data_IF_505444825310
#
_entry.id   IF_505444825310
#
_cell.length_a   1.000
_cell.length_b   1.000
_cell.length_c   1.000
_cell.angle_alpha   90.00
_cell.angle_beta   90.00
_cell.angle_gamma   90.00
#
_symmetry.space_group_name_H-M   'P 1'
#
loop_
_entity.id
_entity.type
_entity.pdbx_description
1 polymer ?
#
# COMPACT_ATOMS: atom_id res chain seq x y z
N UNK A 1 -10.31 -1.79 -61.30
CA UNK A 1 -9.41 -1.12 -59.92
C UNK A 1 -10.86 -0.18 -59.71
N UNK A 2 -10.86 -1.64 -58.39
CA UNK A 2 -11.82 -1.01 -58.00
C UNK A 2 -11.62 0.23 -56.63
N UNK A 3 -12.80 1.02 -56.66
CA UNK A 3 -12.30 2.35 -55.33
C UNK A 3 -12.65 1.69 -54.35
N UNK A 4 -11.61 1.09 -52.87
CA UNK A 4 -11.52 0.98 -51.63
C UNK A 4 -11.63 2.49 -50.69
N UNK A 5 -13.18 2.71 -50.39
CA UNK A 5 -13.45 3.29 -49.12
C UNK A 5 -14.86 3.25 -49.10
N UNK A 6 -15.53 2.62 -48.42
CA UNK A 6 -16.83 2.81 -47.44
C UNK A 6 -16.53 2.68 -45.78
N UNK A 7 -16.14 3.38 -45.54
CA UNK A 7 -15.75 3.66 -43.40
C UNK A 7 -17.21 3.33 -43.20
N UNK A 8 -18.07 2.16 -42.63
CA UNK A 8 -19.04 1.66 -42.28
C UNK A 8 -19.35 2.13 -40.66
N UNK A 9 -18.21 2.93 -40.35
CA UNK A 9 -18.48 2.95 -38.82
C UNK A 9 -18.41 4.64 -38.89
N UNK A 10 -19.88 5.18 -38.39
CA UNK A 10 -20.17 6.54 -38.25
C UNK A 10 -20.24 6.84 -36.82
N UNK A 11 -19.86 7.61 -36.37
CA UNK A 11 -19.56 7.79 -34.60
C UNK A 11 -20.72 7.83 -34.13
N UNK A 12 -22.46 8.19 -34.68
CA UNK A 12 -23.29 8.25 -34.38
C UNK A 12 -23.80 7.16 -33.87
N UNK A 13 -23.83 5.99 -34.61
CA UNK A 13 -24.06 4.83 -34.76
C UNK A 13 -23.35 3.54 -33.47
N UNK A 14 -22.58 4.10 -32.73
CA UNK A 14 -21.58 3.31 -31.82
C UNK A 14 -22.69 3.59 -30.26
N UNK A 15 -23.67 3.35 -30.13
CA UNK A 15 -24.56 3.17 -29.24
C UNK A 15 -23.92 2.52 -28.14
N UNK A 16 -22.94 2.26 -26.60
CA UNK A 16 -22.43 1.33 -25.92
C UNK A 16 -23.37 1.33 -25.47
N UNK A 17 -23.75 -0.39 -24.91
CA UNK A 17 -24.63 -1.82 -24.00
C UNK A 17 -24.34 -0.58 -22.80
N UNK A 18 -25.26 -0.21 -21.68
CA UNK A 18 -25.00 0.07 -20.61
C UNK A 18 -25.32 -1.29 -19.71
N UNK A 19 -24.27 -2.21 -19.76
CA UNK A 19 -24.40 -3.45 -18.74
C UNK A 19 -24.17 -2.81 -17.22
N UNK A 20 -25.41 -3.31 -16.72
CA UNK A 20 -25.85 -3.16 -14.90
C UNK A 20 -24.74 -3.90 -14.54
N UNK A 21 -24.12 -3.83 -13.89
CA UNK A 21 -22.76 -5.25 -12.65
C UNK A 21 -24.11 -5.68 -12.02
N UNK A 22 -24.33 -6.80 -11.75
CA UNK A 22 -25.15 -7.36 -10.84
C UNK A 22 -24.26 -7.73 -9.37
N UNK A 23 -24.49 -7.62 -8.28
CA UNK A 23 -23.62 -7.87 -7.35
C UNK A 23 -24.24 -9.24 -6.99
N UNK A 24 -23.04 -10.50 -6.75
CA UNK A 24 -23.72 -11.80 -6.40
C UNK A 24 -23.40 -11.71 -4.75
N UNK A 25 -22.95 -11.18 -4.16
CA UNK A 25 -22.61 -11.43 -2.58
C UNK A 25 -23.58 -9.46 -1.73
N UNK A 26 -23.44 -9.95 -0.70
CA UNK A 26 -24.86 -8.45 -0.07
C UNK A 26 -23.02 -7.47 0.73
N UNK A 27 -21.88 -8.32 0.70
CA UNK A 27 -20.54 -7.44 0.88
C UNK A 27 -20.30 -6.72 -0.32
N UNK A 28 -20.11 -7.06 -1.33
CA UNK A 28 -20.18 -5.88 -2.43
C UNK A 28 -20.66 -4.68 -2.01
N UNK A 29 -19.70 -3.90 -2.82
CA UNK A 29 -19.75 -2.39 -2.84
C UNK A 29 -20.59 -2.10 -3.55
N UNK A 30 -22.04 -2.12 -3.19
CA UNK A 30 -23.22 -1.84 -4.20
C UNK A 30 -23.85 -0.51 -4.66
N UNK A 31 -23.36 -0.03 -5.39
CA UNK A 31 -23.04 1.45 -5.17
C UNK A 31 -23.85 2.32 -3.47
N UNK A 32 -23.28 1.70 -2.74
CA UNK A 32 -23.26 2.75 -1.74
C UNK A 32 -22.14 3.62 -1.51
N UNK A 33 -23.08 4.93 -1.67
CA UNK A 33 -22.20 6.25 -0.93
C UNK A 33 -21.19 5.76 -0.53
N UNK A 34 -19.87 5.85 -0.28
CA UNK A 34 -18.63 5.62 0.41
C UNK A 34 -19.03 6.64 1.02
N UNK A 35 -19.11 6.31 2.12
CA UNK A 35 -19.12 7.39 3.42
C UNK A 35 -17.81 8.07 3.46
N UNK A 36 -18.04 9.21 3.44
CA UNK A 36 -16.99 10.27 3.17
C UNK A 36 -17.01 10.30 4.56
N UNK A 37 -15.47 9.50 5.25
CA UNK A 37 -15.00 10.28 6.73
C UNK A 37 -15.12 11.88 6.13
N UNK A 38 -15.44 12.76 6.97
CA UNK A 38 -14.53 13.96 7.03
C UNK A 38 -13.60 14.68 7.63
N UNK A 39 -13.04 13.33 7.57
CA UNK A 39 -10.91 13.48 8.12
C UNK A 39 -10.58 13.37 6.53
N UNK A 40 -9.21 14.39 6.63
CA UNK A 40 -8.57 14.28 5.86
C UNK A 40 -7.95 13.38 5.41
N UNK A 41 -8.10 12.63 4.21
CA UNK A 41 -7.44 11.46 3.85
C UNK A 41 -5.89 11.31 4.00
N UNK A 42 -5.28 12.52 3.89
CA UNK A 42 -3.83 12.84 3.67
C UNK A 42 -3.44 12.80 5.07
N UNK A 43 -4.13 13.30 5.89
CA UNK A 43 -3.98 13.69 7.58
C UNK A 43 -3.90 12.05 7.72
N UNK A 44 -4.74 10.83 7.19
CA UNK A 44 -4.87 9.64 8.03
C UNK A 44 -4.10 8.83 7.53
N UNK A 45 -3.02 9.07 6.34
CA UNK A 45 -2.46 8.16 5.69
C UNK A 45 -1.28 8.61 6.54
N UNK A 46 -0.76 10.08 6.92
CA UNK A 46 0.33 10.94 7.26
C UNK A 46 0.90 10.22 8.82
N UNK A 47 -0.73 9.68 9.31
CA UNK A 47 -0.28 9.32 10.68
C UNK A 47 0.21 7.76 11.07
N UNK A 48 -0.84 7.25 10.02
CA UNK A 48 -0.43 5.93 9.93
C UNK A 48 0.61 5.77 9.04
N UNK A 49 1.41 6.56 8.11
CA UNK A 49 2.87 6.92 8.02
C UNK A 49 3.83 6.41 9.40
N UNK A 50 4.08 7.51 9.76
CA UNK A 50 4.24 7.95 11.09
C UNK A 50 4.36 6.75 12.39
N UNK A 51 3.14 6.08 12.27
CA UNK A 51 3.04 5.08 13.94
C UNK A 51 3.54 4.36 12.94
N UNK A 52 3.40 3.60 11.89
CA UNK A 52 4.51 2.64 11.26
C UNK A 52 6.13 3.02 11.12
N UNK A 53 6.42 3.98 11.18
CA UNK A 53 8.10 4.48 11.45
C UNK A 53 8.44 3.92 12.45
N UNK A 54 7.38 4.84 13.42
CA UNK A 54 7.75 4.63 15.07
C UNK A 54 8.29 3.21 15.69
N UNK A 55 7.14 1.92 15.23
CA UNK A 55 6.76 0.57 15.53
C UNK A 55 8.42 0.10 15.01
N UNK A 56 8.35 0.62 13.56
CA UNK A 56 9.83 0.01 12.87
C UNK A 56 11.15 0.29 13.64
N UNK A 57 10.84 1.38 15.08
CA UNK A 57 12.01 2.05 15.31
C UNK A 57 11.80 1.11 16.80
N UNK A 58 10.85 1.21 17.23
CA UNK A 58 10.18 -0.02 18.74
C UNK A 58 10.94 -0.99 18.38
N UNK A 59 10.72 -2.14 17.20
CA UNK A 59 11.17 -3.31 16.60
C UNK A 59 12.53 -3.20 17.13
N UNK A 60 13.79 -2.43 16.33
CA UNK A 60 14.96 -2.03 15.97
C UNK A 60 15.31 -2.49 17.76
N UNK A 61 15.01 -1.13 18.75
CA UNK A 61 15.61 -1.20 20.05
C UNK A 61 15.08 -2.51 20.73
N UNK A 62 14.12 -2.90 20.63
CA UNK A 62 13.75 -4.17 21.41
C UNK A 62 14.45 -5.59 20.74
N UNK A 63 15.03 -5.55 19.28
CA UNK A 63 15.84 -6.30 18.86
C UNK A 63 17.21 -6.28 19.77
N UNK A 64 17.75 -5.03 19.54
CA UNK A 64 19.18 -4.84 20.13
C UNK A 64 19.48 -4.66 21.55
N UNK A 65 17.87 -4.51 22.31
CA UNK A 65 18.02 -5.20 24.03
C UNK A 65 17.70 -6.48 24.13
N UNK A 66 16.96 -7.30 23.57
CA UNK A 66 17.08 -8.48 23.15
C UNK A 66 18.42 -9.44 22.96
N UNK A 67 19.28 -8.78 22.44
CA UNK A 67 20.83 -9.30 21.63
C UNK A 67 21.67 -8.59 22.83
N UNK A 68 21.60 -7.92 23.39
CA UNK A 68 22.52 -7.82 24.66
C UNK A 68 22.38 -8.46 25.78
N UNK A 69 20.44 -8.96 26.06
CA UNK A 69 20.21 -10.18 27.27
C UNK A 69 20.77 -11.38 26.77
N UNK A 70 20.75 -11.79 25.61
CA UNK A 70 21.54 -13.01 25.49
C UNK A 70 23.02 -13.16 25.69
N UNK A 71 23.03 -12.07 25.36
CA UNK A 71 24.92 -12.29 25.82
C UNK A 71 25.38 -11.95 27.64
N UNK A 72 24.39 -11.35 28.02
CA UNK A 72 24.64 -11.05 29.44
C UNK A 72 23.83 -12.40 29.90
N UNK A 73 22.77 -13.25 29.64
CA UNK A 73 21.94 -14.66 30.36
C UNK A 73 21.79 -14.82 28.95
N UNK A 74 22.71 -16.05 28.71
CA UNK A 74 22.23 -17.17 27.48
C UNK A 74 20.95 -18.14 27.98
N UNK A 75 20.46 -18.05 29.31
CA UNK A 75 19.60 -18.76 29.62
C UNK A 75 18.15 -18.31 30.18
N UNK A 76 18.14 -17.20 30.14
CA UNK A 76 17.08 -16.20 30.05
C UNK A 76 16.06 -16.29 28.83
N UNK A 77 16.96 -16.49 27.60
CA UNK A 77 16.40 -15.84 26.18
C UNK A 77 16.43 -17.08 25.16
N UNK A 78 15.52 -17.45 23.98
CA UNK A 78 15.55 -18.49 23.59
C UNK A 78 15.92 -17.36 21.74
N UNK A 79 17.55 -18.35 21.82
CA UNK A 79 17.97 -17.92 20.80
C UNK A 79 17.15 -17.09 19.53
N UNK A 80 16.35 -18.27 18.78
CA UNK A 80 15.53 -18.65 17.75
C UNK A 80 13.75 -17.26 17.94
N UNK A 81 13.60 -16.54 19.13
CA UNK A 81 13.26 -15.63 19.41
C UNK A 81 14.05 -14.50 18.99
N UNK A 82 15.06 -14.18 19.17
CA UNK A 82 15.66 -12.85 18.91
C UNK A 82 16.00 -12.68 17.58
N UNK A 83 15.77 -14.04 16.83
CA UNK A 83 16.64 -14.13 15.08
C UNK A 83 15.17 -13.81 14.73
N UNK A 84 13.85 -14.46 15.20
CA UNK A 84 12.75 -13.84 14.70
C UNK A 84 12.44 -12.50 14.67
N UNK A 85 12.24 -11.60 15.97
CA UNK A 85 12.65 -10.48 15.97
C UNK A 85 13.37 -9.57 15.19
N UNK A 86 14.54 -9.87 14.62
CA UNK A 86 15.94 -9.43 14.05
C UNK A 86 15.22 -9.08 12.86
N UNK A 87 14.57 -10.61 12.38
CA UNK A 87 14.41 -10.56 11.04
C UNK A 87 12.62 -9.86 10.58
N UNK A 88 12.04 -9.89 11.62
CA UNK A 88 10.69 -8.88 11.46
C UNK A 88 11.03 -7.68 11.80
N UNK A 89 12.05 -7.35 12.35
CA UNK A 89 12.67 -5.38 12.50
C UNK A 89 13.22 -5.45 10.65
N UNK A 90 13.87 -5.91 10.37
CA UNK A 90 14.62 -6.18 9.13
C UNK A 90 13.71 -6.13 7.62
N UNK A 91 12.67 -6.46 7.62
CA UNK A 91 11.18 -6.98 6.71
C UNK A 91 11.11 -5.68 6.94
N UNK A 92 9.91 -4.90 8.14
CA UNK A 92 9.69 -3.78 8.30
C UNK A 92 10.26 -2.37 7.88
N UNK A 93 11.90 -2.48 8.03
CA UNK A 93 12.72 -1.70 7.32
C UNK A 93 12.56 -1.38 6.14
N UNK A 94 12.90 -2.88 5.23
CA UNK A 94 12.94 -2.70 4.21
C UNK A 94 11.63 -2.04 3.41
N UNK A 95 10.00 -2.80 3.98
CA UNK A 95 8.66 -2.39 3.50
C UNK A 95 9.11 -1.02 3.40
N UNK A 96 9.42 -0.07 4.84
CA UNK A 96 9.31 1.08 5.29
C UNK A 96 10.36 1.89 3.90
N UNK A 97 11.23 1.23 3.89
CA UNK A 97 12.11 1.85 2.55
C UNK A 97 11.52 2.07 1.33
N UNK A 98 10.66 0.88 0.76
CA UNK A 98 10.32 1.17 -0.28
C UNK A 98 9.37 1.79 -0.82
N UNK A 99 8.42 1.86 0.83
CA UNK A 99 7.07 3.01 0.59
C UNK A 99 7.58 4.19 0.40
N UNK A 100 8.55 5.24 1.37
CA UNK A 100 9.56 6.04 1.38
C UNK A 100 9.83 6.48 -0.47
N UNK A 101 10.54 5.65 -0.61
CA UNK A 101 10.76 5.80 -2.03
C UNK A 101 10.23 5.47 -3.25
N UNK A 102 8.58 4.65 -3.05
CA UNK A 102 7.63 5.17 -3.47
C UNK A 102 6.95 6.58 -3.78
N UNK A 103 7.14 7.19 -2.24
CA UNK A 103 6.84 8.20 -2.47
C UNK A 103 7.19 8.94 -2.73
N UNK A 104 8.51 9.53 -2.73
CA UNK A 104 9.68 10.24 -3.27
C UNK A 104 9.63 10.30 -4.78
N UNK A 105 9.37 8.79 -5.47
CA UNK A 105 8.98 8.90 -7.14
C UNK A 105 7.74 9.34 -7.53
N UNK A 106 6.50 9.27 -6.71
CA UNK A 106 5.09 9.87 -7.18
C UNK A 106 5.07 11.20 -6.95
N UNK A 107 5.60 11.78 -6.27
CA UNK A 107 5.96 12.90 -5.86
C UNK A 107 6.69 13.67 -7.00
N UNK A 108 8.22 13.22 -7.31
CA UNK A 108 8.99 13.78 -8.31
C UNK A 108 7.89 13.90 -9.72
N UNK A 109 7.29 12.33 -9.98
CA UNK A 109 6.54 12.40 -11.32
C UNK A 109 5.24 13.34 -11.32
N UNK A 110 4.58 13.39 -10.11
CA UNK A 110 3.56 14.69 -9.81
C UNK A 110 3.89 15.91 -9.99
N UNK A 111 5.81 16.12 -9.89
CA UNK A 111 5.69 17.52 -10.20
C UNK A 111 5.90 17.72 -11.46
N UNK A 112 6.97 17.13 -12.31
CA UNK A 112 7.32 16.93 -13.64
C UNK A 112 6.26 16.93 -14.60
N UNK A 113 4.88 16.67 -14.18
CA UNK A 113 3.94 16.60 -15.31
C UNK A 113 2.97 18.06 -15.21
N UNK A 114 3.90 19.09 -14.95
CA UNK A 114 3.96 20.35 -14.95
C UNK A 114 4.66 20.53 -16.30
#
# INVERSE_FOLDING_TARGET
>A
MLPITENFFHQNNVTGDFVSLKTSDARHNNGRAVKVLGEDPAKNFSDALVMALEKVNEQQVSAETLGQKVVSDPKGVEAHTLMIQAEKARMSLTLVKNIADLAVRTYRELSNLR
#
